data_IF_862118752865
#
_entry.id   IF_862118752865
#
_cell.length_a   1.000
_cell.length_b   1.000
_cell.length_c   1.000
_cell.angle_alpha   90.00
_cell.angle_beta   90.00
_cell.angle_gamma   90.00
#
_symmetry.space_group_name_H-M   'P 1'
#
loop_
_entity.id
_entity.type
_entity.pdbx_description
1 polymer ?
#
# COMPACT_ATOMS: atom_id res chain seq x y z
N UNK A 1 1.26 -19.90 21.18
CA UNK A 1 0.43 -18.21 21.70
C UNK A 1 0.21 -17.57 20.70
N UNK A 2 -0.15 -18.30 19.93
CA UNK A 2 -0.46 -17.43 18.67
C UNK A 2 -1.74 -17.55 17.81
N UNK A 3 -2.70 -16.85 18.44
CA UNK A 3 -3.88 -16.70 17.43
C UNK A 3 -5.09 -15.64 18.18
N UNK A 4 -4.58 -14.45 18.78
CA UNK A 4 -5.72 -13.91 18.80
C UNK A 4 -5.38 -12.12 18.09
N UNK A 5 -4.95 -12.35 16.84
CA UNK A 5 -4.85 -10.84 16.06
C UNK A 5 -5.31 -11.67 14.86
N UNK A 6 -6.00 -12.66 14.43
CA UNK A 6 -6.03 -13.13 12.83
C UNK A 6 -7.35 -13.75 12.54
N UNK A 7 -8.77 -13.35 12.92
CA UNK A 7 -9.44 -14.57 13.18
C UNK A 7 -10.11 -14.14 11.66
N UNK A 8 -10.09 -15.38 11.32
CA UNK A 8 -11.24 -15.81 9.77
C UNK A 8 -10.52 -15.98 8.31
N UNK A 9 -9.65 -14.78 7.65
CA UNK A 9 -9.70 -14.57 6.77
C UNK A 9 -8.21 -13.86 6.19
N UNK A 10 -7.83 -13.52 6.73
CA UNK A 10 -5.87 -13.01 6.68
C UNK A 10 -4.98 -13.78 6.23
N UNK A 11 -5.54 -15.59 6.37
CA UNK A 11 -4.30 -15.97 6.48
C UNK A 11 -3.77 -16.79 4.75
N UNK A 12 -3.34 -16.22 3.45
CA UNK A 12 -3.60 -16.69 2.66
C UNK A 12 -2.14 -16.23 1.87
N UNK A 13 -1.51 -15.20 2.50
CA UNK A 13 -0.11 -14.81 2.19
C UNK A 13 0.64 -13.85 3.09
N UNK A 14 1.44 -14.72 3.19
CA UNK A 14 2.79 -14.16 4.43
C UNK A 14 3.48 -13.44 3.24
N UNK A 15 3.39 -12.02 3.77
CA UNK A 15 3.98 -11.49 2.84
C UNK A 15 4.69 -9.80 3.87
N UNK A 16 5.58 -8.91 3.24
CA UNK A 16 6.06 -7.95 3.84
C UNK A 16 5.22 -7.06 4.47
N UNK A 17 3.63 -6.75 3.95
CA UNK A 17 3.44 -6.09 4.53
C UNK A 17 2.33 -6.90 5.91
N UNK A 18 2.22 -7.81 6.24
CA UNK A 18 1.26 -8.67 7.35
C UNK A 18 2.38 -8.65 7.85
N UNK A 19 3.88 -9.06 8.15
CA UNK A 19 4.73 -9.38 8.84
C UNK A 19 4.86 -7.15 9.56
N UNK A 20 4.90 -6.90 8.99
CA UNK A 20 5.35 -5.19 9.43
C UNK A 20 3.70 -4.79 10.35
N UNK A 21 2.41 -5.10 9.49
CA UNK A 21 1.53 -5.04 10.00
C UNK A 21 0.91 -5.74 11.81
N UNK A 22 1.51 -6.68 11.83
CA UNK A 22 0.94 -7.48 12.50
C UNK A 22 1.53 -7.12 14.11
N UNK A 23 2.44 -6.53 14.53
CA UNK A 23 3.56 -5.94 15.66
C UNK A 23 2.21 -4.91 15.98
N UNK A 24 1.94 -3.92 14.95
CA UNK A 24 0.95 -2.98 15.11
C UNK A 24 -0.54 -3.31 15.51
N UNK A 25 -0.91 -4.36 14.74
CA UNK A 25 -2.13 -4.43 15.71
C UNK A 25 -2.21 -4.80 16.90
N UNK A 26 -1.21 -5.75 17.36
CA UNK A 26 -0.53 -6.15 18.81
C UNK A 26 -0.65 -5.16 19.80
N UNK A 27 0.06 -3.61 19.20
CA UNK A 27 0.23 -2.54 19.93
C UNK A 27 -0.91 -1.73 20.20
N UNK A 28 -1.79 -1.79 19.37
CA UNK A 28 -2.95 -0.91 19.44
C UNK A 28 -4.05 -1.69 19.84
N UNK A 29 -3.98 -2.91 20.62
CA UNK A 29 -5.27 -3.73 20.62
C UNK A 29 -5.86 -4.30 20.09
N UNK A 30 -6.18 -3.81 18.64
CA UNK A 30 -6.55 -3.64 17.78
C UNK A 30 -6.99 -4.94 16.74
N UNK A 31 -8.16 -5.42 16.27
CA UNK A 31 -8.27 -6.18 15.46
C UNK A 31 -9.32 -6.07 13.90
N UNK A 32 -8.54 -6.70 12.92
CA UNK A 32 -9.43 -5.63 11.68
C UNK A 32 -10.50 -6.44 11.59
N UNK A 33 -11.43 -5.92 10.80
CA UNK A 33 -12.88 -6.16 10.22
C UNK A 33 -12.63 -6.68 8.79
N UNK A 34 -13.89 -7.72 8.48
CA UNK A 34 -13.34 -7.80 7.11
C UNK A 34 -13.04 -7.12 6.15
N UNK A 35 -13.75 -6.08 6.11
CA UNK A 35 -13.38 -4.92 5.12
C UNK A 35 -12.35 -4.78 5.09
N UNK A 36 -11.32 -4.37 6.16
CA UNK A 36 -10.08 -4.13 6.35
C UNK A 36 -9.12 -5.35 6.01
N UNK A 37 -9.66 -6.41 6.59
CA UNK A 37 -8.81 -7.45 6.21
C UNK A 37 -8.51 -7.72 4.27
N UNK A 38 -9.78 -7.46 3.98
CA UNK A 38 -9.93 -7.63 1.99
C UNK A 38 -8.83 -6.69 1.77
N UNK A 39 -8.86 -5.26 2.32
CA UNK A 39 -8.25 -4.18 1.78
C UNK A 39 -6.88 -4.14 2.12
N UNK A 40 -6.48 -5.20 2.75
CA UNK A 40 -5.04 -5.39 3.29
C UNK A 40 -4.56 -6.63 2.32
N UNK A 41 -5.22 -7.56 2.23
CA UNK A 41 -5.43 -8.59 1.27
C UNK A 41 -4.71 -7.59 -0.18
N UNK A 42 -5.83 -6.95 -0.93
CA UNK A 42 -5.39 -6.26 -2.04
C UNK A 42 -3.93 -5.20 -2.10
N UNK A 43 -3.98 -4.73 -1.06
CA UNK A 43 -2.26 -3.74 -0.58
C UNK A 43 -1.41 -4.90 -0.58
N UNK A 44 -1.70 -5.88 -0.39
CA UNK A 44 -0.16 -7.12 -0.23
C UNK A 44 0.04 -7.59 -1.92
N UNK A 45 -1.45 -7.60 -2.29
CA UNK A 45 -0.94 -8.17 -4.09
C UNK A 45 -0.26 -7.16 -4.52
N UNK A 46 -0.79 -5.70 -4.32
CA UNK A 46 -0.01 -4.80 -5.02
C UNK A 46 1.00 -4.52 -5.01
N UNK A 47 1.45 -4.62 -3.58
CA UNK A 47 3.16 -4.65 -3.20
C UNK A 47 4.11 -5.72 -4.37
N UNK A 48 3.32 -6.89 -4.59
CA UNK A 48 3.75 -7.99 -4.85
C UNK A 48 3.85 -7.40 -6.79
N UNK A 49 3.07 -7.22 -7.28
CA UNK A 49 2.53 -6.55 -8.23
C UNK A 49 3.86 -5.40 -8.81
N UNK A 50 3.99 -4.59 -7.79
CA UNK A 50 5.07 -3.50 -8.00
C UNK A 50 6.50 -3.73 -8.13
N UNK A 51 6.70 -4.93 -7.64
CA UNK A 51 7.78 -5.35 -6.45
C UNK A 51 8.64 -6.04 -7.93
N UNK A 52 7.58 -6.79 -8.97
CA UNK A 52 7.88 -7.70 -9.94
C UNK A 52 7.72 -6.84 -11.67
N UNK A 53 6.57 -5.64 -11.47
CA UNK A 53 7.05 -4.84 -12.34
C UNK A 53 8.39 -4.05 -12.49
N UNK A 54 8.90 -3.62 -11.30
CA UNK A 54 10.28 -3.06 -11.12
C UNK A 54 10.95 -3.67 -11.81
N UNK A 55 11.25 -5.49 -10.86
CA UNK A 55 12.16 -6.27 -12.06
C UNK A 55 12.62 -6.58 -13.10
N UNK A 56 10.96 -6.56 -13.67
CA UNK A 56 10.75 -6.81 -15.40
C UNK A 56 11.30 -5.37 -15.97
N UNK A 57 11.36 -4.13 -15.23
CA UNK A 57 11.48 -2.81 -16.06
C UNK A 57 13.06 -2.75 -15.52
N UNK A 58 13.39 -3.70 -15.15
CA UNK A 58 15.33 -3.23 -14.70
C UNK A 58 16.34 -4.46 -15.52
N UNK A 59 15.13 -5.80 -16.40
CA UNK A 59 15.91 -6.18 -17.41
C UNK A 59 16.23 -5.83 -18.50
N UNK A 60 17.19 -5.49 -19.11
CA UNK A 60 16.87 -5.15 -20.67
C UNK A 60 17.16 -5.97 -21.57
N UNK A 61 16.47 -7.11 -21.21
CA UNK A 61 16.37 -8.15 -22.68
C UNK A 61 14.69 -8.79 -22.53
N UNK A 62 13.86 -8.00 -21.41
CA UNK A 62 12.37 -8.41 -21.27
C UNK A 62 12.35 -7.09 -21.70
N UNK A 63 12.29 -5.84 -21.96
CA UNK A 63 12.32 -4.76 -22.30
C UNK A 63 12.54 -4.63 -24.16
N UNK A 64 13.13 -5.26 -24.53
CA UNK A 64 13.17 -5.79 -26.03
C UNK A 64 12.25 -6.45 -26.60
N UNK A 65 11.14 -7.19 -25.78
CA UNK A 65 10.63 -7.98 -26.08
C UNK A 65 9.27 -7.68 -26.12
N UNK A 66 8.85 -7.35 -25.02
CA UNK A 66 7.48 -6.65 -24.72
C UNK A 66 7.62 -5.40 -23.20
N UNK A 67 7.04 -4.41 -23.22
CA UNK A 67 7.00 -3.54 -21.80
C UNK A 67 5.94 -4.34 -21.00
N UNK A 68 6.32 -4.32 -19.49
CA UNK A 68 5.78 -4.95 -18.96
C UNK A 68 4.52 -4.07 -18.29
N UNK A 69 3.64 -4.66 -18.39
CA UNK A 69 1.87 -4.36 -17.71
C UNK A 69 2.49 -3.47 -16.20
N UNK A 70 1.73 -2.42 -16.39
CA UNK A 70 1.79 -1.43 -15.05
C UNK A 70 0.76 -1.56 -14.37
N UNK A 71 1.23 -1.94 -12.76
CA UNK A 71 -0.10 -2.62 -12.11
C UNK A 71 -1.05 -1.41 -11.73
N UNK A 72 -2.18 -1.58 -11.70
CA UNK A 72 -3.14 -0.67 -11.32
C UNK A 72 -3.28 -0.31 -9.79
N UNK A 73 -3.26 0.64 -9.71
CA UNK A 73 -3.67 1.46 -8.29
C UNK A 73 -4.94 0.78 -7.33
N UNK A 74 -5.00 1.32 -6.15
CA UNK A 74 -5.93 1.04 -5.30
C UNK A 74 -6.54 2.48 -4.84
N UNK A 75 -7.73 2.49 -4.70
CA UNK A 75 -8.75 3.29 -3.99
C UNK A 75 -9.39 2.93 -2.95
N UNK A 76 -8.50 3.47 -1.60
CA UNK A 76 -9.39 2.96 -0.39
C UNK A 76 -10.29 3.81 -0.36
N UNK A 77 -12.37 3.70 -0.08
CA UNK A 77 -13.15 4.72 0.56
C UNK A 77 -13.83 3.78 1.46
N UNK A 78 -14.62 4.76 2.48
CA UNK A 78 -15.56 4.11 3.45
C UNK A 78 -15.01 5.72 4.13
N UNK A 79 -16.18 5.25 5.87
CA UNK A 79 -16.50 5.67 6.42
C UNK A 79 -15.52 6.49 7.65
N UNK A 80 -15.70 7.62 7.88
CA UNK A 80 -14.51 8.42 8.77
C UNK A 80 -14.25 7.35 9.90
N UNK A 81 -13.19 7.19 10.57
CA UNK A 81 -12.65 6.64 11.67
C UNK A 81 -12.20 5.07 11.36
N UNK A 82 -12.67 4.84 10.08
CA UNK A 82 -12.46 3.10 9.72
C UNK A 82 -10.84 2.98 9.61
N UNK A 83 -10.02 3.44 10.10
CA UNK A 83 -8.42 3.23 9.55
C UNK A 83 -7.99 3.22 8.42
N UNK A 84 -8.63 3.81 7.20
CA UNK A 84 -7.91 4.25 6.14
C UNK A 84 -6.67 4.73 6.17
N UNK A 85 -6.74 5.39 7.09
CA UNK A 85 -5.17 6.23 6.73
C UNK A 85 -4.16 4.84 7.45
N UNK A 86 -4.66 4.02 8.38
CA UNK A 86 -3.28 3.27 8.98
C UNK A 86 -3.27 2.30 8.46
N UNK A 87 -4.01 1.70 7.24
CA UNK A 87 -3.63 0.39 5.90
C UNK A 87 -3.32 1.57 5.37
N UNK A 88 -2.51 2.84 5.17
CA UNK A 88 -1.86 3.59 3.74
C UNK A 88 -0.47 3.16 4.56
N UNK A 89 -0.55 3.75 6.15
CA UNK A 89 0.48 4.06 7.09
C UNK A 89 1.55 3.03 6.55
N UNK A 90 1.04 1.68 6.97
CA UNK A 90 1.67 0.17 7.11
C UNK A 90 1.71 -0.09 5.53
N UNK A 91 1.26 0.18 4.48
CA UNK A 91 1.49 -0.31 3.60
C UNK A 91 2.77 0.60 2.86
N UNK A 92 2.48 1.84 3.66
CA UNK A 92 3.46 2.97 2.80
C UNK A 92 5.26 2.53 3.36
N UNK A 93 5.39 2.19 4.85
CA UNK A 93 6.21 1.68 5.72
C UNK A 93 6.87 0.04 5.19
N UNK A 94 5.66 -1.01 5.21
CA UNK A 94 6.37 -2.12 4.33
C UNK A 94 6.21 -2.44 3.25
N UNK A 95 6.09 -1.36 2.18
CA UNK A 95 6.23 -1.60 0.95
C UNK A 95 7.74 -2.00 0.28
N UNK A 96 8.20 -2.47 -0.19
CA UNK A 96 10.15 -2.82 -0.19
C UNK A 96 10.68 -1.96 -1.60
N UNK A 97 9.98 -0.56 -2.14
CA UNK A 97 10.12 0.72 -2.78
C UNK A 97 10.65 1.30 -2.63
N UNK A 98 11.94 1.31 -2.81
CA UNK A 98 13.33 2.89 -2.53
C UNK A 98 12.55 4.50 -2.38
N UNK A 99 12.09 4.14 -3.79
CA UNK A 99 11.44 5.57 -4.84
C UNK A 99 10.19 5.59 -4.27
N UNK A 100 9.12 6.35 -3.30
CA UNK A 100 8.14 6.45 -2.60
C UNK A 100 7.64 7.40 -2.53
N UNK A 101 6.65 8.22 -2.13
CA UNK A 101 6.77 9.62 -2.02
C UNK A 101 4.90 9.42 -1.25
N UNK A 102 4.64 10.28 -0.14
CA UNK A 102 3.39 9.92 0.49
C UNK A 102 3.22 11.45 0.37
N UNK A 103 2.06 11.60 -0.34
CA UNK A 103 1.34 13.12 -0.15
C UNK A 103 -0.13 13.07 -0.15
N UNK A 104 -0.21 14.12 0.88
CA UNK A 104 -1.44 14.96 1.23
C UNK A 104 -1.89 15.60 0.12
N UNK A 105 -3.61 14.90 -0.16
CA UNK A 105 -3.67 16.26 -1.33
C UNK A 105 -3.89 17.17 -1.32
N UNK A 106 -5.06 17.73 -0.21
CA UNK A 106 -5.21 19.20 0.09
C UNK A 106 -3.47 19.92 0.08
N UNK A 107 -2.31 19.74 0.65
CA UNK A 107 -1.38 20.28 1.13
C UNK A 107 -0.81 20.36 -0.62
N UNK A 108 -0.89 18.94 -1.12
CA UNK A 108 -0.18 18.88 -2.59
C UNK A 108 -0.89 20.09 -3.46
N UNK A 109 -2.32 19.90 -3.46
CA UNK A 109 -2.90 20.95 -4.47
C UNK A 109 -3.03 22.52 -4.47
N UNK A 110 -2.84 22.77 -2.74
CA UNK A 110 -2.37 24.08 -2.37
C UNK A 110 -0.97 24.56 -3.35
N UNK A 111 -0.24 23.70 -3.20
CA UNK A 111 1.37 23.90 -3.95
C UNK A 111 1.44 24.20 -5.06
N UNK A 112 0.86 22.84 -5.70
CA UNK A 112 0.57 23.38 -7.30
C UNK A 112 0.18 24.56 -7.52
N UNK A 113 -1.67 25.14 -6.76
CA UNK A 113 -1.63 26.17 -6.89
C UNK A 113 -0.88 27.82 -7.21
N UNK A 114 0.09 27.67 -5.86
CA UNK A 114 0.73 28.38 -5.69
C UNK A 114 2.17 28.78 -6.58
N UNK A 115 2.52 27.78 -7.37
CA UNK A 115 3.46 27.24 -8.94
C UNK A 115 2.94 27.76 -9.82
N UNK A 116 1.89 27.57 -10.04
CA UNK A 116 1.08 28.06 -11.41
C UNK A 116 1.06 29.33 -11.12
N UNK A 117 0.49 29.69 -9.97
CA UNK A 117 0.80 31.60 -10.03
C UNK A 117 1.68 32.10 -10.37
N UNK A 118 3.01 31.62 -10.07
CA UNK A 118 4.15 32.31 -10.69
C UNK A 118 4.54 31.74 -11.79
N UNK A 119 4.38 31.36 -12.30
CA UNK A 119 4.12 31.10 -14.06
C UNK A 119 3.26 32.09 -14.83
N UNK A 120 2.21 32.75 -13.85
CA UNK A 120 1.54 33.87 -14.81
C UNK A 120 2.73 35.22 -14.40
#
# INVERSE_FOLDING_TARGET
>A
MNDIAVDGHIARREGALIAYLAPELVRRNAILDHAQAAALDRLQQLADELKEFRTARQSALRRLFAAPDVPRGLYLWGGVGRGKTFLMDSFFAAVPLRRKTRVHFHAFMRDVHAELKKLK
#
